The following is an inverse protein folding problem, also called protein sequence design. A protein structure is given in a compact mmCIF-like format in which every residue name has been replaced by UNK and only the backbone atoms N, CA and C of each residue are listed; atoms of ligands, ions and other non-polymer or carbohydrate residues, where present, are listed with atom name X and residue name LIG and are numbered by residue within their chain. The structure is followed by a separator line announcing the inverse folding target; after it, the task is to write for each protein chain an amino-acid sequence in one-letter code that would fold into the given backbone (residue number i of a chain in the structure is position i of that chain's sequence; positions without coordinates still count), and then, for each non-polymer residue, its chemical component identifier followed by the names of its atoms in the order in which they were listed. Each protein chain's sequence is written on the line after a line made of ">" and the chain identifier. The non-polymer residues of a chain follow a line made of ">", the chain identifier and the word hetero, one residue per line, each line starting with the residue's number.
data_IF_974010913601
#
_entry.id   IF_974010913601
#
_cell.length_a   1.000
_cell.length_b   1.000
_cell.length_c   1.000
_cell.angle_alpha   90.00
_cell.angle_beta   90.00
_cell.angle_gamma   90.00
#
_symmetry.space_group_name_H-M   'P 1'
#
loop_
_entity.id
_entity.type
_entity.pdbx_description
1 polymer ?
#
# COMPACT_ATOMS: atom_id res chain seq x y z
N UNK A 1 0.92 -4.99 -2.40
CA UNK A 1 1.39 -5.97 -1.73
C UNK A 1 1.96 -7.57 -2.48
N UNK A 2 0.18 -7.66 -2.85
CA UNK A 2 0.15 -9.02 -3.63
C UNK A 2 0.93 -9.09 -5.01
N UNK A 3 1.12 -7.97 -5.52
CA UNK A 3 2.03 -6.95 -6.94
C UNK A 3 3.04 -7.16 -6.52
N UNK A 4 3.41 -6.77 -5.86
CA UNK A 4 5.07 -6.81 -4.92
C UNK A 4 5.55 -8.25 -4.36
N UNK A 5 4.71 -9.40 -3.86
CA UNK A 5 5.16 -10.40 -4.12
C UNK A 5 5.63 -11.48 -4.76
N UNK A 6 4.18 -11.30 -5.97
CA UNK A 6 4.52 -12.04 -7.07
C UNK A 6 5.35 -11.43 -8.11
N UNK A 7 5.90 -9.76 -8.32
CA UNK A 7 7.21 -9.71 -9.33
C UNK A 7 8.21 -9.81 -8.24
N UNK A 8 8.40 -9.96 -7.18
CA UNK A 8 9.52 -10.68 -6.33
C UNK A 8 10.12 -11.70 -6.10
N UNK A 9 9.20 -12.69 -6.31
CA UNK A 9 9.16 -14.19 -6.21
C UNK A 9 9.88 -14.62 -7.37
N UNK A 10 9.80 -14.14 -8.83
CA UNK A 10 10.37 -14.69 -9.87
C UNK A 10 12.24 -14.48 -9.38
N UNK A 11 12.61 -12.99 -9.07
CA UNK A 11 13.78 -12.45 -8.72
C UNK A 11 14.41 -13.22 -7.73
N UNK A 12 13.70 -14.03 -7.04
CA UNK A 12 14.69 -14.91 -5.70
C UNK A 12 14.12 -16.19 -6.80
N UNK A 13 13.92 -16.53 -7.53
CA UNK A 13 14.11 -18.34 -7.95
C UNK A 13 12.21 -18.73 -8.00
N UNK A 14 11.34 -18.30 -7.80
CA UNK A 14 10.38 -18.33 -6.90
C UNK A 14 9.02 -18.19 -7.97
N UNK A 15 8.56 -18.98 -9.27
CA UNK A 15 7.66 -18.21 -10.01
C UNK A 15 6.58 -19.09 -9.58
N UNK A 16 6.02 -20.13 -8.96
CA UNK A 16 5.06 -20.02 -8.22
C UNK A 16 4.58 -19.16 -7.67
N UNK A 17 5.08 -18.47 -6.63
CA UNK A 17 4.58 -16.80 -6.08
C UNK A 17 3.97 -16.27 -7.07
N UNK A 18 4.44 -16.00 -7.90
CA UNK A 18 4.19 -14.80 -9.06
C UNK A 18 2.73 -15.36 -9.54
N UNK A 19 2.08 -16.64 -9.74
CA UNK A 19 1.02 -17.27 -10.16
C UNK A 19 0.44 -17.31 -9.25
N UNK A 20 0.54 -17.44 -7.93
CA UNK A 20 -0.80 -17.60 -7.01
C UNK A 20 -1.02 -15.78 -6.38
N UNK A 21 0.15 -14.92 -6.42
CA UNK A 21 -0.02 -13.94 -6.10
C UNK A 21 -0.96 -12.96 -6.84
N UNK A 22 -1.05 -13.47 -8.16
CA UNK A 22 -1.66 -12.74 -9.38
C UNK A 22 -3.07 -13.36 -9.16
N UNK A 23 -3.40 -14.67 -8.72
CA UNK A 23 -4.56 -15.39 -9.00
C UNK A 23 -5.52 -14.33 -7.70
N UNK A 24 -4.46 -14.50 -6.55
CA UNK A 24 -5.51 -13.95 -5.36
C UNK A 24 -5.77 -12.43 -5.46
N UNK A 25 -4.81 -11.78 -6.60
CA UNK A 25 -4.95 -10.39 -6.46
C UNK A 25 -6.81 -9.99 -7.29
N UNK A 26 -6.80 -10.51 -8.50
CA UNK A 26 -7.90 -10.51 -9.03
C UNK A 26 -9.13 -10.64 -8.44
N UNK A 27 -9.09 -11.42 -7.16
CA UNK A 27 -10.52 -11.48 -6.38
C UNK A 27 -10.41 -9.70 -6.36
N UNK A 28 -9.99 -9.26 -5.71
CA UNK A 28 -9.85 -7.73 -5.28
C UNK A 28 -10.14 -6.51 -6.57
N UNK A 29 -9.54 -7.28 -7.45
CA UNK A 29 -9.50 -6.17 -9.09
C UNK A 29 -10.76 -6.72 -9.34
N UNK A 30 -11.48 -7.52 -9.18
CA UNK A 30 -13.47 -7.78 -9.52
C UNK A 30 -14.00 -6.98 -8.18
N UNK A 31 -13.77 -7.23 -7.46
CA UNK A 31 -14.31 -6.35 -6.37
C UNK A 31 -14.20 -4.59 -6.61
N UNK A 32 -12.81 -4.01 -7.04
CA UNK A 32 -12.99 -2.77 -7.55
C UNK A 32 -13.14 -2.56 -8.48
N UNK A 33 -13.62 -3.20 -9.91
CA UNK A 33 -14.46 -3.28 -10.70
C UNK A 33 -15.42 -2.69 -10.94
N UNK A 34 -16.38 -3.96 -9.52
CA UNK A 34 -17.75 -3.62 -9.44
C UNK A 34 -17.91 -2.12 -8.92
N UNK A 35 -17.58 -1.37 -7.59
CA UNK A 35 -17.15 -0.11 -7.49
C UNK A 35 -17.27 1.00 -8.25
N UNK A 36 -15.57 0.44 -9.22
CA UNK A 36 -15.37 1.42 -10.26
C UNK A 36 -15.41 1.71 -11.55
N UNK A 37 -15.80 0.40 -11.91
CA UNK A 37 -16.22 0.18 -13.78
C UNK A 37 -14.74 -0.25 -14.19
N UNK A 38 -13.10 -0.02 -13.32
CA UNK A 38 -12.03 -0.63 -14.08
C UNK A 38 -11.26 -1.01 -12.95
N UNK A 39 -10.63 -2.14 -13.76
CA UNK A 39 -9.90 -2.87 -12.90
C UNK A 39 -8.71 -2.41 -12.37
N UNK A 40 -8.22 -1.32 -12.92
CA UNK A 40 -6.61 -0.73 -12.54
C UNK A 40 -6.86 0.93 -12.81
N UNK A 41 -7.90 1.55 -12.83
CA UNK A 41 -7.96 3.04 -12.86
C UNK A 41 -9.22 3.49 -11.88
N UNK A 42 -9.11 3.02 -10.81
CA UNK A 42 -10.61 2.75 -10.26
C UNK A 42 -11.15 4.21 -10.07
N UNK A 43 -10.84 5.17 -10.11
CA UNK A 43 -11.85 6.97 -10.31
C UNK A 43 -13.03 6.78 -9.29
N UNK A 44 -12.73 6.10 -8.08
CA UNK A 44 -14.21 5.92 -7.38
C UNK A 44 -14.08 6.98 -6.45
N UNK A 45 -13.38 7.14 -5.36
CA UNK A 45 -13.19 8.55 -4.96
C UNK A 45 -13.00 9.28 -5.94
N UNK A 46 -14.10 10.59 -5.76
CA UNK A 46 -13.94 12.20 -6.33
C UNK A 46 -14.11 13.31 -5.68
N UNK A 47 -13.83 14.44 -5.77
CA UNK A 47 -13.85 15.24 -5.22
C UNK A 47 -15.81 15.67 -4.49
N UNK A 48 -16.15 15.72 -3.24
CA UNK A 48 -16.96 15.50 -2.93
C UNK A 48 -17.81 14.34 -2.37
N UNK A 49 -16.94 12.88 -2.56
CA UNK A 49 -17.57 11.76 -2.08
C UNK A 49 -16.66 10.58 -3.15
N UNK A 50 -17.78 10.12 -3.42
CA UNK A 50 -17.47 8.67 -4.59
C UNK A 50 -18.87 8.58 -5.64
N UNK A 51 -17.91 7.82 -6.50
CA UNK A 51 -18.70 7.93 -7.82
C UNK A 51 -20.42 7.43 -8.01
N UNK A 52 -20.61 6.71 -6.86
CA UNK A 52 -21.37 6.01 -6.73
C UNK A 52 -21.79 4.84 -5.49
N UNK A 53 -22.80 4.46 -4.78
CA UNK A 53 -22.74 3.88 -3.67
C UNK A 53 -22.49 2.45 -3.63
N UNK A 54 -21.74 1.49 -2.97
CA UNK A 54 -21.92 0.33 -2.99
C UNK A 54 -23.42 -0.31 -3.30
N UNK A 55 -22.60 -1.38 -4.36
CA UNK A 55 -23.63 -2.86 -5.31
C UNK A 55 -24.03 -3.10 -3.91
N UNK A 56 -25.64 -3.95 -3.94
CA UNK A 56 -26.07 -4.83 -3.44
C UNK A 56 -25.50 -6.22 -3.22
N UNK A 57 -24.99 -6.27 -2.18
CA UNK A 57 -24.41 -7.89 -1.70
C UNK A 57 -22.62 -8.04 -1.80
N UNK A 58 -22.11 -6.70 -2.27
CA UNK A 58 -20.82 -6.52 -2.60
C UNK A 58 -20.15 -6.68 -1.23
N UNK A 59 -20.77 -6.17 0.06
CA UNK A 59 -19.70 -6.41 1.66
C UNK A 59 -19.86 -7.08 1.78
N UNK A 60 -20.91 -8.30 1.81
CA UNK A 60 -20.74 -10.03 1.83
C UNK A 60 -19.82 -10.84 1.09
N UNK A 61 -19.69 -10.39 -0.24
CA UNK A 61 -18.90 -10.52 -1.41
C UNK A 61 -17.32 -10.23 -0.77
N UNK A 62 -17.04 -9.25 -0.70
CA UNK A 62 -15.98 -8.42 0.25
C UNK A 62 -15.51 -9.15 1.47
N UNK A 63 -16.37 -9.62 2.28
CA UNK A 63 -16.28 -10.34 3.62
C UNK A 63 -15.74 -11.80 3.29
N UNK A 64 -16.34 -12.18 2.44
CA UNK A 64 -16.29 -13.67 1.54
C UNK A 64 -14.16 -13.82 1.06
N UNK A 65 -14.30 -13.64 0.67
CA UNK A 65 -13.16 -12.77 -0.11
C UNK A 65 -11.87 -12.60 0.80
N UNK A 66 -12.22 -11.59 1.17
CA UNK A 66 -10.99 -11.30 2.76
C UNK A 66 -10.73 -12.10 3.92
N UNK A 67 -11.76 -13.33 4.20
CA UNK A 67 -11.40 -14.37 4.95
C UNK A 67 -10.61 -15.51 4.22
N UNK A 68 -10.92 -15.91 2.87
CA UNK A 68 -10.27 -16.47 2.15
C UNK A 68 -9.23 -16.34 1.72
N UNK A 69 -8.79 -14.90 1.66
CA UNK A 69 -7.55 -14.22 1.43
C UNK A 69 -6.75 -14.60 2.64
N UNK A 70 -7.04 -13.88 3.95
CA UNK A 70 -6.56 -14.68 5.30
C UNK A 70 -5.44 -15.99 5.14
N UNK A 71 -6.28 -17.07 5.42
CA UNK A 71 -5.99 -18.31 4.85
C UNK A 71 -4.83 -18.47 3.70
N UNK A 72 -4.62 -17.74 2.55
CA UNK A 72 -4.17 -17.40 1.43
C UNK A 72 -2.43 -17.15 2.01
N UNK A 73 -2.75 -16.09 3.03
CA UNK A 73 -1.73 -15.19 3.85
C UNK A 73 -0.53 -16.19 4.19
N UNK A 74 -1.74 -17.48 5.13
CA UNK A 74 -0.70 -18.35 5.32
C UNK A 74 -0.22 -19.62 4.59
N UNK A 75 -0.82 -19.78 3.34
CA UNK A 75 0.09 -20.78 1.95
C UNK A 75 1.32 -19.65 1.48
N UNK A 76 1.17 -19.10 1.52
CA UNK A 76 2.58 -18.08 1.01
C UNK A 76 3.73 -17.82 2.45
N UNK A 77 3.27 -18.26 3.17
CA UNK A 77 4.25 -18.24 4.79
C UNK A 77 4.90 -19.71 4.28
N UNK A 78 3.77 -20.59 4.21
CA UNK A 78 3.93 -21.94 4.29
C UNK A 78 5.31 -22.03 3.30
N UNK A 79 4.90 -21.89 2.35
CA UNK A 79 5.39 -21.73 0.70
C UNK A 79 7.00 -21.32 0.75
N UNK A 80 6.88 -20.04 1.40
CA UNK A 80 8.11 -19.17 1.61
C UNK A 80 8.94 -19.04 2.88
N UNK A 81 8.29 -19.59 3.89
CA UNK A 81 9.53 -19.81 5.45
C UNK A 81 9.68 -21.43 5.12
N UNK A 82 9.27 -21.90 4.08
CA UNK A 82 10.19 -23.49 4.28
C UNK A 82 11.37 -23.79 2.96
N UNK A 83 11.13 -22.69 2.42
CA UNK A 83 11.67 -22.80 1.00
C UNK A 83 13.77 -21.96 1.91
N UNK A 84 14.28 -23.17 1.53
CA UNK A 84 15.79 -22.95 1.60
C UNK A 84 16.21 -21.80 0.58
N UNK A 85 15.98 -22.25 -0.37
CA UNK A 85 15.94 -20.74 -1.46
C UNK A 85 15.88 -19.69 -0.68
N UNK A 86 14.95 -19.43 -0.38
CA UNK A 86 13.81 -17.94 -0.15
C UNK A 86 15.17 -17.23 1.19
N UNK A 87 15.01 -18.50 2.02
CA UNK A 87 15.72 -17.95 3.59
C UNK A 87 17.31 -17.53 3.36
N UNK A 88 17.91 -18.13 2.40
CA UNK A 88 19.29 -17.91 1.98
C UNK A 88 19.57 -16.81 1.49
N UNK A 89 18.76 -16.36 0.49
CA UNK A 89 18.66 -15.53 -0.54
C UNK A 89 18.54 -14.01 -0.02
N UNK A 90 17.83 -14.06 1.38
CA UNK A 90 16.82 -13.06 2.19
C UNK A 90 17.59 -12.54 3.29
N UNK A 91 18.18 -13.74 4.39
CA UNK A 91 18.54 -13.79 5.88
C UNK A 91 19.81 -13.18 5.82
N UNK A 92 20.16 -12.18 6.38
CA UNK A 92 21.53 -11.56 6.14
C UNK A 92 21.93 -10.79 5.20
N UNK A 93 20.84 -9.80 4.01
CA UNK A 93 21.18 -9.24 3.05
C UNK A 93 20.65 -8.13 2.85
N UNK A 94 21.31 -7.42 2.77
CA UNK A 94 21.16 -5.48 2.23
C UNK A 94 20.21 -4.87 4.05
N UNK A 95 21.31 -5.19 4.54
CA UNK A 95 21.05 -4.49 6.03
C UNK A 95 20.74 -3.39 6.12
N UNK A 96 19.24 -3.16 6.74
CA UNK A 96 19.53 -1.31 7.01
C UNK A 96 19.63 -0.67 8.70
N UNK A 97 19.96 0.08 8.69
CA UNK A 97 20.00 0.61 10.56
C UNK A 97 18.53 1.50 10.63
N UNK A 98 18.06 1.66 11.62
CA UNK A 98 16.73 2.44 11.87
C UNK A 98 17.61 3.67 11.99
N UNK A 99 18.96 3.73 12.28
CA UNK A 99 19.69 5.13 12.54
C UNK A 99 19.52 6.29 11.10
N UNK A 100 20.67 5.04 9.83
CA UNK A 100 20.35 5.66 8.25
C UNK A 100 19.49 5.42 7.50
N UNK A 101 18.13 4.82 7.93
CA UNK A 101 16.79 5.20 7.14
C UNK A 101 16.52 6.20 8.09
N UNK A 102 16.15 6.86 9.00
CA UNK A 102 15.77 8.52 9.45
C UNK A 102 16.64 9.39 9.43
N UNK A 103 17.79 9.18 9.01
CA UNK A 103 18.74 10.13 8.52
C UNK A 103 18.55 10.39 6.65
N UNK A 104 18.20 9.39 6.18
CA UNK A 104 18.21 9.49 4.83
C UNK A 104 16.30 10.20 4.64
N UNK A 105 15.65 10.11 5.53
CA UNK A 105 14.26 10.42 5.43
C UNK A 105 13.62 8.69 4.56
N UNK A 106 13.57 7.86 5.16
CA UNK A 106 13.02 6.76 4.22
C UNK A 106 12.19 6.22 5.07
N UNK A 107 10.82 5.37 4.58
CA UNK A 107 9.26 5.57 4.93
C UNK A 107 8.44 4.07 4.73
N UNK A 108 7.58 3.88 5.45
CA UNK A 108 7.27 2.75 5.02
C UNK A 108 7.69 1.75 5.63
N UNK A 109 7.02 0.39 5.26
CA UNK A 109 7.84 -0.32 5.29
C UNK A 109 9.24 -1.33 5.48
N UNK A 110 10.29 -0.17 4.80
CA UNK A 110 11.43 -0.40 5.34
C UNK A 110 11.66 0.54 6.65
N UNK A 111 11.81 1.32 7.17
CA UNK A 111 11.77 1.18 7.95
C UNK A 111 11.25 1.02 9.62
N UNK A 112 9.54 -0.01 8.54
CA UNK A 112 8.96 -0.31 9.93
C UNK A 112 9.87 -1.93 10.42
N UNK A 113 10.39 -2.61 9.43
CA UNK A 113 11.18 -3.79 9.23
C UNK A 113 12.32 -3.18 10.21
N UNK A 114 12.88 -1.71 10.80
CA UNK A 114 13.99 -1.37 11.36
C UNK A 114 13.27 -1.26 12.90
N UNK A 115 11.93 -1.33 13.16
CA UNK A 115 11.63 -1.84 14.37
C UNK A 115 11.00 -0.07 14.62
N UNK A 116 10.94 1.11 13.53
CA UNK A 116 10.55 2.29 13.58
C UNK A 116 8.61 2.59 13.73
N UNK A 117 8.02 2.80 14.36
CA UNK A 117 6.61 3.31 13.76
C UNK A 117 6.59 4.13 13.38
N UNK A 118 6.26 4.49 11.96
CA UNK A 118 6.18 5.54 11.15
C UNK A 118 5.30 5.48 10.02
N UNK A 119 3.87 5.07 10.33
CA UNK A 119 3.05 4.45 9.60
C UNK A 119 2.41 6.34 9.81
N UNK A 120 2.12 7.08 8.53
CA UNK A 120 1.05 8.05 8.50
C UNK A 120 0.08 8.30 8.85
N UNK A 121 -0.44 6.90 8.78
CA UNK A 121 -2.31 6.68 8.73
C UNK A 121 -2.23 6.54 11.00
N UNK A 122 -1.18 6.00 11.37
CA UNK A 122 -1.23 5.87 12.82
C UNK A 122 -1.18 7.37 13.10
N UNK A 123 0.22 8.48 12.53
CA UNK A 123 0.86 9.21 13.73
C UNK A 123 -0.15 10.41 12.96
N UNK A 124 -0.55 10.31 12.25
CA UNK A 124 -1.29 12.18 11.04
C UNK A 124 -2.38 11.11 10.91
N UNK A 125 -3.49 10.58 11.81
CA UNK A 125 -5.11 9.80 10.71
C UNK A 125 -5.43 10.61 9.81
N UNK A 126 -5.84 10.27 8.73
CA UNK A 126 -6.95 11.16 8.17
C UNK A 126 -7.62 9.63 6.96
N UNK A 127 -8.94 10.60 6.72
CA UNK A 127 -10.21 9.49 6.02
C UNK A 127 -10.62 8.80 7.37
N UNK A 128 -10.58 7.58 7.19
CA UNK A 128 -11.62 6.60 8.44
C UNK A 128 -10.43 5.75 9.63
N UNK A 129 -9.16 5.54 9.10
CA UNK A 129 -8.01 5.06 10.04
C UNK A 129 -8.11 5.37 11.37
N UNK A 130 -8.74 6.48 11.69
CA UNK A 130 -8.63 6.86 13.42
C UNK A 130 -10.32 6.19 14.29
N UNK A 131 -10.94 5.16 13.05
CA UNK A 131 -12.37 4.68 13.15
C UNK A 131 -12.11 3.10 13.31
N UNK A 132 -11.36 2.67 12.48
CA UNK A 132 -10.98 1.45 12.26
C UNK A 132 -10.19 0.29 13.15
N UNK A 133 -10.29 -0.51 13.40
CA UNK A 133 -9.44 -1.46 14.44
C UNK A 133 -8.64 -1.92 13.77
N UNK A 134 -7.22 -1.71 13.81
CA UNK A 134 -5.73 -1.78 13.44
C UNK A 134 -4.56 -1.81 14.03
N UNK A 135 -3.24 -2.03 13.97
CA UNK A 135 -1.90 -1.67 14.34
C UNK A 135 -1.15 -1.76 12.96
N UNK A 136 -0.21 -0.44 13.14
CA UNK A 136 1.23 -0.53 12.50
C UNK A 136 2.05 -1.87 12.60
N UNK A 137 2.31 -2.44 11.21
CA UNK A 137 3.65 -3.53 11.10
C UNK A 137 4.43 -3.11 11.16
N UNK A 138 5.19 -3.22 12.55
CA UNK A 138 6.38 -2.87 12.81
C UNK A 138 6.89 -3.97 13.63
N UNK A 139 8.27 -4.39 12.91
CA UNK A 139 9.02 -5.52 13.39
C UNK A 139 10.21 -5.31 14.11
N UNK A 140 10.89 -6.14 15.03
CA UNK A 140 11.95 -6.10 15.41
C UNK A 140 13.03 -6.58 14.61
N UNK A 141 14.07 -5.91 13.73
CA UNK A 141 15.46 -6.93 13.61
C UNK A 141 15.41 -8.03 13.86
N UNK A 142 15.85 -8.82 12.85
CA UNK A 142 16.43 -10.18 13.12
C UNK A 142 17.55 -10.54 13.91
N UNK A 143 18.04 -8.83 13.32
CA UNK A 143 19.89 -9.02 13.45
C UNK A 143 20.26 -8.01 13.93
N UNK A 144 21.13 -7.87 15.19
CA UNK A 144 21.95 -6.38 15.34
C UNK A 144 22.49 -5.57 14.43
N UNK A 145 22.33 -5.78 13.33
CA UNK A 145 23.06 -5.41 12.36
C UNK A 145 22.25 -4.03 11.24
N UNK A 146 20.70 -4.89 12.01
CA UNK A 146 19.74 -3.97 11.34
C UNK A 146 18.83 -4.94 10.61
N UNK A 147 17.44 -3.83 9.84
CA UNK A 147 16.79 -5.07 9.06
C UNK A 147 17.38 -5.84 7.79
N UNK A 148 17.20 -6.78 7.57
CA UNK A 148 17.44 -7.56 6.07
C UNK A 148 16.54 -7.52 5.37
N UNK A 149 16.48 -8.20 4.21
CA UNK A 149 15.38 -8.46 3.25
C UNK A 149 14.48 -9.05 3.71
N UNK A 150 14.48 -9.95 4.47
CA UNK A 150 13.85 -11.07 5.11
C UNK A 150 12.45 -10.55 5.84
N UNK A 151 13.34 -9.46 6.79
CA UNK A 151 12.23 -8.50 7.85
C UNK A 151 11.54 -7.84 7.05
N UNK A 152 12.32 -7.30 5.99
CA UNK A 152 11.18 -6.47 5.22
C UNK A 152 10.11 -7.11 4.66
N UNK A 153 10.50 -8.07 4.43
CA UNK A 153 9.48 -9.14 3.73
C UNK A 153 8.42 -9.29 5.11
N UNK A 154 8.75 -10.05 6.03
CA UNK A 154 7.59 -10.45 7.36
C UNK A 154 6.69 -8.91 7.69
N UNK A 155 7.36 -7.81 7.58
CA UNK A 155 6.57 -6.74 8.12
C UNK A 155 5.60 -6.73 6.76
N UNK A 156 5.78 -6.52 5.49
CA UNK A 156 4.44 -6.89 4.08
C UNK A 156 3.81 -7.96 4.63
N UNK A 157 4.15 -8.92 4.77
CA UNK A 157 3.06 -10.31 5.26
C UNK A 157 2.15 -9.67 6.55
N UNK A 158 2.48 -9.02 7.15
CA UNK A 158 1.64 -8.04 8.69
C UNK A 158 1.20 -7.43 8.16
N UNK A 159 1.36 -6.25 7.03
CA UNK A 159 0.56 -5.20 6.46
C UNK A 159 -0.48 -5.99 5.94
N UNK A 160 -0.73 -7.05 5.10
CA UNK A 160 -1.13 -8.03 4.38
C UNK A 160 -2.57 -8.40 5.26
N UNK A 161 -2.10 -8.80 6.75
CA UNK A 161 -3.10 -9.26 8.11
C UNK A 161 -3.77 -7.80 8.00
N UNK A 162 -2.74 -6.96 8.46
CA UNK A 162 -3.90 -5.41 9.02
C UNK A 162 -4.82 -5.04 8.17
N UNK A 163 -4.34 -5.31 7.22
CA UNK A 163 -5.52 -4.82 5.96
C UNK A 163 -6.82 -5.48 5.64
N UNK A 164 -6.36 -7.03 5.72
CA UNK A 164 -7.91 -7.83 6.37
C UNK A 164 -8.46 -7.33 7.41
N UNK A 165 -8.05 -6.73 8.50
CA UNK A 165 -8.47 -6.54 9.52
C UNK A 165 -9.47 -5.07 9.60
N UNK A 166 -8.70 -4.31 8.70
CA UNK A 166 -9.23 -3.20 8.09
C UNK A 166 -10.12 -3.36 7.92
N UNK A 167 -10.56 -3.96 6.41
CA UNK A 167 -11.63 -4.29 5.36
C UNK A 167 -12.59 -4.88 6.45
N UNK A 168 -12.48 -5.91 7.22
CA UNK A 168 -13.21 -6.38 8.08
C UNK A 168 -13.96 -5.66 8.91
N UNK A 169 -13.45 -4.45 10.05
CA UNK A 169 -14.28 -4.03 10.48
C UNK A 169 -14.64 -2.58 9.90
N UNK A 170 -13.97 -2.03 8.73
CA UNK A 170 -14.55 -0.95 8.15
C UNK A 170 -16.07 -1.25 7.34
N UNK A 171 -15.97 -2.43 7.01
CA UNK A 171 -17.23 -2.88 5.89
C UNK A 171 -18.85 -2.93 6.94
N UNK A 172 -18.25 -3.49 8.31
CA UNK A 172 -18.84 -3.18 9.43
C UNK A 172 -19.56 -1.86 9.84
N UNK A 173 -18.84 -1.22 10.34
CA UNK A 173 -19.06 0.62 10.03
C UNK A 173 -19.40 1.22 8.87
N UNK A 174 -19.73 0.77 7.89
CA UNK A 174 -20.80 1.45 6.57
C UNK A 174 -21.66 1.88 6.93
N UNK A 175 -22.00 3.32 6.71
CA UNK A 175 -23.47 3.86 6.81
C UNK A 175 -24.43 3.08 6.06
N UNK A 176 -25.40 2.54 6.83
CA UNK A 176 -26.71 1.49 5.96
C UNK A 176 -26.23 -0.52 6.09
N UNK A 177 -24.67 0.09 6.75
CA UNK A 177 -24.21 -1.49 6.96
C UNK A 177 -24.14 -2.24 5.40
N UNK A 178 -24.10 -3.73 5.61
CA UNK A 178 -24.30 -4.70 4.46
C UNK A 178 -25.19 -4.83 3.69
N UNK A 179 -26.41 -3.62 3.69
CA UNK A 179 -27.64 -3.99 3.24
C UNK A 179 -27.90 -2.88 2.53
N UNK A 180 -26.68 -1.50 2.26
CA UNK A 180 -26.79 -0.69 1.33
C UNK A 180 -27.11 -0.80 0.15
N UNK A 181 -28.14 -0.22 -0.50
CA UNK A 181 -28.35 -0.22 -1.50
C UNK A 181 -28.66 0.88 -2.90
N UNK A 182 -27.37 0.28 -3.35
CA UNK A 182 -27.47 0.69 -5.20
C UNK A 182 -28.27 0.18 -5.83
N UNK A 183 -29.03 0.58 -6.84
CA UNK A 183 -29.83 0.62 -7.88
C UNK A 183 -29.35 1.37 -8.99
N UNK A 184 -29.38 0.09 -10.14
CA UNK A 184 -28.23 0.86 -11.71
C UNK A 184 -29.83 1.96 -11.61
N UNK A 185 -28.89 3.02 -12.08
CA UNK A 185 -29.58 4.13 -12.35
C UNK A 185 -29.49 5.26 -11.11
N UNK A 186 -28.68 5.12 -9.91
CA UNK A 186 -28.66 5.85 -8.77
C UNK A 186 -27.46 6.64 -9.25
N UNK A 187 -27.63 8.06 -9.58
CA UNK A 187 -26.92 8.53 -10.06
C UNK A 187 -25.92 9.51 -8.80
N UNK A 188 -24.20 9.29 -9.17
CA UNK A 188 -23.50 10.07 -8.49
C UNK A 188 -24.08 10.75 -7.28
N UNK A 189 -23.13 10.70 -6.09
CA UNK A 189 -23.20 10.89 -5.09
C UNK A 189 -22.75 11.94 -4.80
N UNK A 190 -22.22 12.56 -5.78
CA UNK A 190 -20.99 14.29 -6.44
C UNK A 190 -21.53 15.64 -6.72
N UNK A 191 -21.45 16.30 -6.00
CA UNK A 191 -22.04 18.11 -6.38
C UNK A 191 -20.87 18.26 -7.17
N UNK A 192 -20.97 18.69 -8.50
CA UNK A 192 -20.49 19.48 -9.09
C UNK A 192 -19.10 19.98 -8.96
N UNK A 193 -18.03 19.57 -8.90
CA UNK A 193 -16.54 20.05 -8.57
C UNK A 193 -17.20 21.46 -8.95
N UNK A 194 -15.69 22.20 -8.62
CA UNK A 194 -15.47 23.62 -9.08
C UNK A 194 -14.63 23.01 -10.23
N UNK A 195 -14.47 23.56 -11.41
CA UNK A 195 -13.60 23.07 -12.45
C UNK A 195 -12.55 24.09 -12.80
N UNK A 196 -12.52 25.34 -11.71
CA UNK A 196 -11.49 26.03 -11.49
C UNK A 196 -11.09 26.25 -9.97
N UNK A 197 -9.42 26.45 -9.80
CA UNK A 197 -9.15 26.75 -8.74
C UNK A 197 -8.50 28.40 -8.67
N UNK A 198 -9.26 28.53 -7.48
CA UNK A 198 -9.02 30.41 -7.37
C UNK A 198 -7.32 30.21 -7.59
N UNK A 199 -6.98 32.04 -8.60
CA UNK A 199 -5.10 32.01 -8.53
C UNK A 199 -4.36 31.66 -7.15
N UNK A 200 -3.61 31.26 -7.02
CA UNK A 200 -2.67 31.39 -5.96
C UNK A 200 -3.21 30.51 -4.49
N UNK A 201 -4.31 29.81 -4.91
CA UNK A 201 -4.41 28.81 -3.79
C UNK A 201 -3.71 27.64 -4.01
N UNK A 202 -3.08 27.51 -2.54
CA UNK A 202 -2.00 25.88 -2.80
C UNK A 202 -3.30 24.73 -1.70
N UNK A 203 -2.76 23.62 -2.21
CA UNK A 203 -3.53 22.08 -1.19
C UNK A 203 -2.04 21.86 -1.10
N UNK A 204 -1.78 21.10 0.37
CA UNK A 204 -0.85 20.01 0.51
C UNK A 204 -2.01 18.79 1.09
N UNK A 205 -1.53 17.77 1.11
CA UNK A 205 -1.80 16.47 0.97
C UNK A 205 -0.77 15.16 1.44
N UNK A 206 -0.74 14.23 2.69
CA UNK A 206 -0.02 13.35 3.06
C UNK A 206 -0.62 12.29 3.34
N UNK A 207 -0.09 10.87 2.59
CA UNK A 207 -0.91 9.75 2.60
C UNK A 207 -0.09 8.77 2.57
N UNK A 208 -0.15 7.33 3.18
CA UNK A 208 0.82 6.71 3.35
C UNK A 208 0.12 5.45 2.30
N UNK A 209 1.42 4.94 1.20
CA UNK A 209 1.29 4.28 0.17
C UNK A 209 1.70 3.01 0.66
N UNK A 210 1.74 1.88 0.01
CA UNK A 210 2.68 0.37 0.28
C UNK A 210 3.58 0.66 0.33
N UNK A 211 4.54 1.53 -0.14
CA UNK A 211 5.94 1.96 0.14
C UNK A 211 6.61 2.93 0.62
N UNK A 212 5.35 3.68 1.53
CA UNK A 212 5.73 4.85 2.61
C UNK A 212 4.97 5.66 2.49
N UNK A 213 4.97 7.41 2.68
CA UNK A 213 5.00 8.57 2.58
C UNK A 213 4.77 9.15 1.53
N UNK A 214 3.67 9.51 0.64
CA UNK A 214 3.72 9.79 -0.25
C UNK A 214 2.94 11.51 -0.11
N UNK A 215 4.20 12.53 -0.67
CA UNK A 215 3.18 14.04 -0.30
C UNK A 215 3.03 14.73 -1.67
N UNK A 216 1.71 15.53 -1.44
CA UNK A 216 1.93 16.00 -2.64
C UNK A 216 1.11 17.50 -2.37
N UNK A 217 1.80 18.28 -2.96
CA UNK A 217 1.56 20.07 -3.54
C UNK A 217 1.18 20.49 -4.72
N UNK A 218 -0.13 21.20 -4.54
CA UNK A 218 -0.51 21.98 -5.79
C UNK A 218 -0.77 23.26 -5.73
N UNK A 219 -0.49 24.24 -6.42
CA UNK A 219 -1.15 25.11 -6.65
C UNK A 219 -1.24 26.05 -7.64
N UNK A 220 -2.69 26.54 -7.27
CA UNK A 220 -3.59 26.82 -8.74
C UNK A 220 -3.09 28.03 -9.52
N UNK A 221 -4.10 28.34 -10.24
CA UNK A 221 -3.48 29.64 -11.41
C UNK A 221 -2.64 30.10 -12.58
N UNK A 222 -2.20 28.63 -12.80
CA UNK A 222 -1.15 28.43 -14.35
C UNK A 222 -1.55 28.77 -15.17
N UNK A 223 -2.46 29.62 -15.64
CA UNK A 223 -3.17 29.96 -17.16
C UNK A 223 -4.16 30.82 -16.63
N UNK A 224 -4.18 31.67 -15.66
CA UNK A 224 -5.12 32.77 -15.41
C UNK A 224 -6.56 32.63 -14.98
N UNK A 225 -6.90 31.56 -15.83
CA UNK A 225 -8.13 30.48 -15.74
C UNK A 225 -8.50 29.91 -14.75
N UNK A 226 -7.47 29.43 -14.16
CA UNK A 226 -7.77 28.44 -12.77
C UNK A 226 -8.06 26.90 -13.25
N UNK A 227 -8.09 26.37 -14.93
CA UNK A 227 -8.02 25.20 -14.91
C UNK A 227 -6.29 24.44 -14.64
N UNK A 228 -5.46 25.27 -15.02
CA UNK A 228 -4.29 24.31 -14.77
C UNK A 228 -3.78 25.00 -13.94
N UNK A 229 -3.05 24.03 -12.80
CA UNK A 229 -1.81 24.30 -11.75
C UNK A 229 -0.76 25.18 -12.38
N UNK A 230 -0.16 25.82 -11.38
CA UNK A 230 0.80 26.52 -11.85
C UNK A 230 1.86 25.64 -11.22
N UNK A 231 1.94 25.37 -9.91
CA UNK A 231 2.92 24.35 -9.74
C UNK A 231 2.32 23.23 -8.91
N UNK A 232 2.92 21.66 -9.53
CA UNK A 232 2.78 20.82 -8.87
C UNK A 232 4.21 20.13 -8.27
N UNK A 233 4.16 19.33 -7.02
CA UNK A 233 5.27 19.17 -6.44
C UNK A 233 4.42 17.70 -5.46
N UNK A 234 5.35 16.95 -6.32
CA UNK A 234 5.02 15.25 -6.19
C UNK A 234 5.80 14.55 -5.37
N UNK A 235 6.36 13.75 -4.02
CA UNK A 235 7.43 13.38 -2.94
C UNK A 235 6.05 12.21 -3.01
N UNK A 236 7.09 11.06 -4.04
CA UNK A 236 6.79 9.67 -3.91
C UNK A 236 7.78 9.24 -3.04
N UNK A 237 7.73 8.01 -1.99
CA UNK A 237 8.67 7.72 -1.29
C UNK A 237 9.85 6.90 -1.63
N UNK A 238 9.83 6.57 -3.18
CA UNK A 238 10.81 6.13 -4.03
C UNK A 238 11.77 6.74 -4.05
N UNK A 239 11.63 8.26 -4.05
CA UNK A 239 12.23 9.39 -4.50
C UNK A 239 13.38 9.46 -3.49
N UNK A 240 13.72 8.81 -2.25
CA UNK A 240 14.25 8.83 -1.33
C UNK A 240 14.50 7.43 -0.76
N UNK A 241 13.81 5.94 -1.30
CA UNK A 241 14.11 4.96 -1.10
C UNK A 241 15.60 4.51 -1.66
N UNK A 242 15.41 4.62 -3.05
CA UNK A 242 15.89 4.49 -4.41
C UNK A 242 17.50 4.57 -4.33
N UNK A 243 17.97 6.44 -4.04
CA UNK A 243 19.30 6.26 -3.23
C UNK A 243 19.72 6.01 -2.12
N UNK A 244 18.94 5.59 -1.12
CA UNK A 244 19.39 5.03 -0.12
C UNK A 244 19.50 3.28 -0.13
N UNK A 245 18.37 2.79 -0.85
CA UNK A 245 18.81 1.43 -1.55
C UNK A 245 20.26 1.15 -2.29
N UNK A 246 20.87 1.89 -2.92
CA UNK A 246 21.60 1.96 -3.59
C UNK A 246 22.80 1.81 -2.79
N UNK A 247 23.16 2.54 -1.59
CA UNK A 247 24.22 2.72 -0.42
C UNK A 247 24.11 1.25 0.22
N UNK A 248 22.75 0.66 0.48
CA UNK A 248 22.82 -0.91 1.10
C UNK A 248 23.41 -2.23 0.20
N UNK A 249 23.43 -1.50 -1.21
CA UNK A 249 23.57 -2.55 -1.92
C UNK A 249 25.93 -2.96 -1.94
N UNK A 250 26.37 -2.02 -1.33
CA UNK A 250 27.23 -1.57 -1.27
C UNK A 250 28.21 -3.19 -0.11
N UNK A 251 29.16 -4.05 -0.82
CA UNK A 251 29.56 -5.09 -0.32
C UNK A 251 28.92 -5.85 -0.24
N UNK A 252 27.93 -5.84 -1.13
CA UNK A 252 27.00 -7.35 -1.29
C UNK A 252 27.47 -8.08 -3.10
N UNK A 253 26.90 -8.74 -2.91
CA UNK A 253 27.50 -10.05 -4.19
C UNK A 253 26.46 -8.87 -5.18
N UNK A 254 27.08 -8.86 -6.44
CA UNK A 254 26.15 -8.53 -7.62
C UNK A 254 24.76 -9.53 -7.73
N UNK A 255 24.79 -10.55 -7.73
CA UNK A 255 23.34 -11.84 -7.42
C UNK A 255 22.17 -11.14 -6.00
N UNK A 256 22.89 -10.26 -5.72
CA UNK A 256 22.05 -10.14 -4.29
C UNK A 256 21.27 -8.53 -4.71
N UNK A 257 21.56 -8.08 -5.81
CA UNK A 257 21.18 -6.82 -5.98
C UNK A 257 19.70 -6.75 -6.50
N UNK A 258 18.78 -7.85 -6.84
CA UNK A 258 18.21 -7.90 -7.52
C UNK A 258 17.30 -8.32 -5.96
N UNK A 259 17.24 -8.98 -4.95
CA UNK A 259 17.06 -9.17 -3.38
C UNK A 259 16.77 -7.89 -2.78
N UNK A 260 17.48 -6.98 -2.49
CA UNK A 260 17.92 -5.89 -1.98
C UNK A 260 17.17 -4.82 -2.67
N UNK A 261 17.03 -4.34 -3.98
CA UNK A 261 15.97 -3.80 -4.84
C UNK A 261 14.65 -4.00 -4.78
N UNK A 262 14.42 -5.47 -4.43
CA UNK A 262 12.91 -5.92 -4.56
C UNK A 262 11.89 -6.36 -3.14
N UNK A 263 13.27 -5.96 -2.40
CA UNK A 263 12.65 -6.12 -0.57
C UNK A 263 11.49 -4.59 -0.07
#
# INVERSE_FOLDING_TARGET
>A
HLMWLGAFGPDIGNLTLMTWCLRDREMFLDLLQELGGSRMHYNYPRVGGVKRDIPIGWANRMKAKVKLFENRIKEYEMLLDESTIWLVRLQGVGYATAEDQINAGVTGPNIRAAGVNTDARWTNPYSVYDQVDWEPAVEKPTSVKGADCYDRYRVRMEEMRQSCRMLLDAIEKIPGGANTHYQPGDEMLITKAPTRAPEGATGFSTYECTRGVSNFYIQGGGDGRGKHPYRVSIRSPMFITIPYVAKTMIGYKVADIPAIMGS
#
